data_IF_109157965706
#
_entry.id   IF_109157965706
#
_cell.length_a   1.000
_cell.length_b   1.000
_cell.length_c   1.000
_cell.angle_alpha   90.00
_cell.angle_beta   90.00
_cell.angle_gamma   90.00
#
_symmetry.space_group_name_H-M   'P 1'
#
loop_
_entity.id
_entity.type
_entity.pdbx_description
1 polymer ?
#
# COMPACT_ATOMS: atom_id res chain seq x y z
N UNK A 1 6.85 15.78 -16.53
CA UNK A 1 5.98 15.10 -16.55
C UNK A 1 5.19 14.68 -15.23
N UNK A 2 3.99 14.57 -14.90
CA UNK A 2 3.30 14.81 -13.76
C UNK A 2 3.59 12.87 -13.03
N UNK A 3 4.27 12.55 -12.12
CA UNK A 3 4.07 11.62 -11.49
C UNK A 3 3.08 11.33 -11.00
N UNK A 4 1.45 11.10 -11.50
CA UNK A 4 0.15 11.07 -10.59
C UNK A 4 0.18 9.42 -10.76
N UNK A 5 0.90 8.87 -11.02
CA UNK A 5 0.59 6.94 -10.78
C UNK A 5 1.31 6.66 -9.67
N UNK A 6 2.10 7.50 -8.25
CA UNK A 6 2.61 6.35 -7.37
C UNK A 6 1.55 6.61 -5.92
N UNK A 7 0.45 6.96 -6.22
CA UNK A 7 -0.65 6.50 -5.60
C UNK A 7 -1.88 6.03 -6.03
N UNK A 8 -2.34 4.86 -5.36
CA UNK A 8 -3.46 3.72 -6.08
C UNK A 8 -4.32 4.42 -4.34
N UNK A 9 -5.69 4.69 -4.83
CA UNK A 9 -6.91 4.54 -4.08
C UNK A 9 -7.86 3.61 -4.01
N UNK A 10 -7.92 2.96 -2.92
CA UNK A 10 -9.33 1.78 -3.10
C UNK A 10 -10.89 2.36 -2.20
N UNK A 11 -11.79 3.00 -2.83
CA UNK A 11 -12.67 3.48 -2.05
C UNK A 11 -13.35 2.06 -1.10
N UNK A 12 -13.59 2.33 0.26
CA UNK A 12 -14.28 1.57 1.22
C UNK A 12 -15.58 1.61 1.38
N UNK A 13 -15.79 1.02 2.28
CA UNK A 13 -17.67 1.74 3.38
C UNK A 13 -17.11 2.89 3.83
N UNK A 14 -18.48 3.43 4.44
CA UNK A 14 -18.08 4.49 5.55
C UNK A 14 -17.28 5.51 5.26
N UNK A 15 -16.89 5.92 4.27
CA UNK A 15 -15.67 7.01 4.08
C UNK A 15 -14.23 6.45 4.22
N UNK A 16 -13.82 5.04 4.07
CA UNK A 16 -12.54 4.96 4.45
C UNK A 16 -12.13 4.07 3.00
N UNK A 17 -11.04 4.79 2.98
CA UNK A 17 -9.95 4.53 1.73
C UNK A 17 -9.06 3.68 2.18
N UNK A 18 -8.31 2.01 1.37
CA UNK A 18 -7.47 1.58 1.39
C UNK A 18 -6.46 2.38 0.25
N UNK A 19 -5.13 2.88 0.86
CA UNK A 19 -4.21 3.51 0.23
C UNK A 19 -2.87 2.91 -0.04
N UNK A 20 -2.51 2.86 -1.01
CA UNK A 20 -1.26 2.15 -1.25
C UNK A 20 -0.36 3.37 -2.16
N UNK A 21 0.74 3.80 -1.17
CA UNK A 21 1.57 4.58 -1.61
C UNK A 21 3.04 3.99 -1.29
N UNK A 22 3.89 5.11 -1.87
CA UNK A 22 5.63 5.26 -2.26
C UNK A 22 5.38 6.04 -0.93
N UNK A 23 6.76 6.06 -0.22
CA UNK A 23 6.86 6.58 0.99
C UNK A 23 8.71 6.73 1.54
N UNK A 24 8.79 7.64 1.78
CA UNK A 24 10.20 7.37 2.21
C UNK A 24 10.36 8.56 4.04
N UNK A 25 11.56 7.83 4.02
CA UNK A 25 12.23 7.89 5.60
C UNK A 25 13.82 7.59 5.59
N UNK A 26 14.06 8.51 6.96
CA UNK A 26 15.64 8.75 6.75
C UNK A 26 16.32 7.31 8.18
N UNK A 27 15.49 6.31 8.12
CA UNK A 27 15.24 5.69 9.50
C UNK A 27 15.67 4.38 8.84
N UNK A 28 15.52 4.07 7.32
CA UNK A 28 16.10 3.04 6.68
C UNK A 28 16.91 2.99 6.08
N UNK A 29 17.94 3.56 6.72
CA UNK A 29 19.64 3.60 6.24
C UNK A 29 19.51 3.88 4.28
N UNK A 30 20.21 2.56 3.54
CA UNK A 30 20.34 2.89 2.02
C UNK A 30 18.55 2.33 1.36
N UNK A 31 18.08 1.88 1.96
CA UNK A 31 16.68 2.12 1.30
C UNK A 31 15.58 2.67 1.67
N UNK A 32 16.08 4.32 1.40
CA UNK A 32 15.18 5.53 2.09
C UNK A 32 13.86 4.91 1.53
N UNK A 33 13.19 4.54 0.92
CA UNK A 33 11.66 4.11 0.11
C UNK A 33 11.44 3.19 0.68
N UNK A 34 9.87 3.09 0.90
CA UNK A 34 9.11 1.84 1.15
C UNK A 34 7.61 2.26 0.57
N UNK A 35 7.26 1.15 0.39
CA UNK A 35 5.66 1.23 0.44
C UNK A 35 4.91 0.77 1.75
N UNK A 36 3.75 2.13 1.68
CA UNK A 36 3.00 2.41 2.99
C UNK A 36 1.62 1.42 2.45
N UNK A 37 1.06 0.74 2.52
CA UNK A 37 -0.47 0.37 2.62
C UNK A 37 -1.13 0.72 3.99
N UNK A 38 -2.54 1.55 3.71
CA UNK A 38 -2.66 2.20 5.05
C UNK A 38 -4.66 2.34 4.65
N UNK A 39 -5.46 2.13 5.98
CA UNK A 39 -6.83 2.61 6.15
C UNK A 39 -6.77 3.72 5.95
N UNK A 40 -7.29 5.08 5.55
CA UNK A 40 -6.96 6.09 5.44
C UNK A 40 -8.98 6.51 5.45
N UNK A 41 -9.15 7.61 6.70
CA UNK A 41 -10.13 8.42 6.31
C UNK A 41 -9.77 10.19 7.38
N UNK A 42 -9.86 10.87 6.29
CA UNK A 42 -9.88 12.33 6.36
C UNK A 42 -8.65 12.75 7.03
N UNK A 43 -7.11 12.29 6.17
CA UNK A 43 -6.39 12.38 6.71
C UNK A 43 -5.59 11.72 7.67
N UNK A 44 -6.77 10.54 8.49
CA UNK A 44 -6.36 9.67 9.63
C UNK A 44 -6.02 8.42 8.91
N UNK A 45 -4.57 7.76 8.88
CA UNK A 45 -4.02 6.72 8.53
C UNK A 45 -4.34 5.20 9.55
N UNK A 46 -5.27 4.31 9.29
CA UNK A 46 -4.49 3.39 10.52
C UNK A 46 -4.25 1.34 9.85
N UNK A 47 -4.14 0.71 11.02
CA UNK A 47 -3.84 -0.25 10.44
C UNK A 47 -2.73 -0.54 8.75
N UNK A 48 -1.62 0.45 9.19
CA UNK A 48 -0.35 0.49 8.31
C UNK A 48 0.36 -0.32 8.35
N UNK A 49 0.68 -1.04 6.91
CA UNK A 49 1.69 -1.93 6.66
C UNK A 49 2.82 -1.79 5.64
N UNK A 50 4.05 -1.47 6.32
CA UNK A 50 5.54 -1.30 5.33
C UNK A 50 6.33 -1.82 4.75
N UNK A 51 5.97 -2.25 3.52
CA UNK A 51 6.81 -2.95 2.96
C UNK A 51 8.07 -2.55 2.12
N UNK A 52 9.47 -3.15 1.99
CA UNK A 52 10.10 -2.60 0.68
C UNK A 52 9.40 -3.11 -0.17
N UNK A 53 9.89 -2.00 -1.29
CA UNK A 53 9.45 -2.03 -2.92
C UNK A 53 10.04 -2.99 -3.35
N UNK A 54 10.85 -3.85 -3.35
CA UNK A 54 11.51 -4.88 -3.77
C UNK A 54 10.18 -6.22 -3.60
N UNK A 55 9.48 -6.13 -2.70
CA UNK A 55 8.63 -7.38 -2.37
C UNK A 55 7.08 -7.43 -2.52
N UNK A 56 6.93 -6.10 -2.94
CA UNK A 56 5.78 -5.24 -3.77
C UNK A 56 4.86 -6.34 -4.59
N UNK A 57 5.54 -6.94 -5.72
CA UNK A 57 4.99 -8.10 -6.50
C UNK A 57 4.43 -9.47 -6.12
N UNK A 58 5.69 -9.75 -5.36
CA UNK A 58 5.45 -10.73 -4.60
C UNK A 58 4.71 -10.87 -3.85
N UNK A 59 4.08 -10.11 -2.81
CA UNK A 59 2.84 -9.78 -1.99
C UNK A 59 1.75 -9.74 -3.06
N UNK A 60 1.37 -9.14 -4.04
CA UNK A 60 0.56 -8.87 -4.71
C UNK A 60 0.11 -10.61 -5.58
N UNK A 61 0.65 -10.54 -6.06
CA UNK A 61 0.70 -12.04 -6.62
C UNK A 61 0.61 -13.32 -5.58
N UNK A 62 0.93 -13.27 -4.02
CA UNK A 62 0.53 -14.13 -3.09
C UNK A 62 -1.09 -13.95 -2.67
N UNK A 63 -1.41 -12.13 -2.69
CA UNK A 63 -2.80 -12.30 -2.36
C UNK A 63 -3.71 -12.33 -3.62
N UNK A 64 -3.58 -12.13 -4.73
CA UNK A 64 -4.23 -12.66 -5.67
C UNK A 64 -4.24 -14.31 -5.51
N UNK A 65 -3.48 -15.03 -5.16
CA UNK A 65 -3.71 -16.37 -5.30
C UNK A 65 -4.46 -16.94 -4.14
N UNK A 66 -3.86 -16.20 -3.11
CA UNK A 66 -5.24 -16.09 -1.43
C UNK A 66 -6.74 -15.65 -1.97
N UNK A 67 -7.28 -14.95 -2.35
CA UNK A 67 -7.99 -14.88 -3.16
C UNK A 67 -8.97 -15.75 -4.22
N UNK A 68 -8.28 -16.63 -5.15
CA UNK A 68 -8.76 -17.48 -5.74
C UNK A 68 -8.63 -18.94 -5.21
N UNK A 69 -7.77 -19.19 -4.23
CA UNK A 69 -7.70 -20.04 -3.41
C UNK A 69 -9.57 -20.36 -2.43
N UNK A 70 -9.50 -19.40 -2.03
CA UNK A 70 -10.77 -18.86 -0.97
C UNK A 70 -11.94 -18.42 -1.57
N UNK A 71 -12.37 -18.38 -3.21
CA UNK A 71 -13.13 -18.08 -3.75
C UNK A 71 -13.20 -16.29 -3.04
N UNK A 72 -12.99 -15.85 -3.20
CA UNK A 72 -13.06 -13.92 -2.68
C UNK A 72 -13.11 -13.21 -3.59
#
# INVERSE_FOLDING_TARGET
MNDENEYLEIKMSAGWFLTVSKQTSDKFGDEKEYIEIAKERSGQKRARFNLNPKYVRALGEALVKFADDNSL
#
